data_IF_661822243507
#
_entry.id   IF_661822243507
#
_cell.length_a   1.000
_cell.length_b   1.000
_cell.length_c   1.000
_cell.angle_alpha   90.00
_cell.angle_beta   90.00
_cell.angle_gamma   90.00
#
_symmetry.space_group_name_H-M   'P 1'
#
loop_
_entity.id
_entity.type
_entity.pdbx_description
1 polymer ?
#
# COMPACT_ATOMS: atom_id res chain seq x y z
N UNK A 1 7.26 9.12 -21.98
CA UNK A 1 6.79 10.11 -20.30
C UNK A 1 7.07 8.79 -19.42
N UNK A 2 8.28 8.67 -18.71
CA UNK A 2 8.30 8.13 -17.20
C UNK A 2 7.20 8.61 -16.78
N UNK A 3 6.03 7.61 -16.56
CA UNK A 3 5.57 7.53 -15.23
C UNK A 3 6.00 7.12 -14.47
N UNK A 4 6.44 7.89 -13.75
CA UNK A 4 7.25 8.27 -12.49
C UNK A 4 5.90 7.76 -11.19
N UNK A 5 5.89 6.49 -11.06
CA UNK A 5 4.45 5.60 -10.83
C UNK A 5 3.43 6.73 -10.10
N UNK A 6 2.12 6.68 -10.87
CA UNK A 6 1.52 7.86 -9.77
C UNK A 6 1.35 7.40 -8.63
N UNK A 7 0.77 5.69 -8.21
CA UNK A 7 1.40 5.84 -6.62
C UNK A 7 2.17 5.86 -6.33
N UNK A 8 3.65 5.83 -6.38
CA UNK A 8 4.70 6.10 -5.65
C UNK A 8 4.52 7.66 -5.53
N UNK A 9 4.37 8.98 -6.55
CA UNK A 9 4.16 10.10 -5.89
C UNK A 9 2.87 10.11 -4.75
N UNK A 10 1.81 9.91 -4.90
CA UNK A 10 0.54 9.47 -4.06
C UNK A 10 1.01 9.19 -2.41
N UNK A 11 1.94 8.12 -2.51
CA UNK A 11 2.74 7.57 -1.06
C UNK A 11 3.54 8.73 -0.75
N UNK A 12 4.86 9.62 -1.79
CA UNK A 12 5.14 10.52 -1.55
C UNK A 12 4.86 11.15 -0.72
N UNK A 13 3.64 12.02 -1.08
CA UNK A 13 2.62 13.16 -0.92
C UNK A 13 1.81 13.09 0.69
N UNK A 14 1.47 12.01 0.55
CA UNK A 14 0.62 11.33 2.02
C UNK A 14 1.56 10.87 2.98
N UNK A 15 2.83 10.82 2.90
CA UNK A 15 3.76 10.88 4.28
C UNK A 15 4.27 12.28 3.82
N UNK A 16 4.65 13.21 3.07
CA UNK A 16 4.94 14.47 3.10
C UNK A 16 3.94 15.22 4.23
N UNK A 17 2.78 15.14 4.04
CA UNK A 17 1.63 15.41 4.88
C UNK A 17 1.24 15.05 6.33
N UNK A 18 1.59 13.79 6.23
CA UNK A 18 2.18 13.23 7.43
C UNK A 18 2.77 13.35 8.29
N UNK A 19 4.43 14.05 7.56
CA UNK A 19 5.35 14.99 8.68
C UNK A 19 4.99 15.73 9.12
N UNK A 20 4.17 16.70 8.69
CA UNK A 20 3.68 18.10 8.51
C UNK A 20 2.75 17.97 9.36
N UNK A 21 1.75 17.05 9.53
CA UNK A 21 0.83 17.61 10.56
C UNK A 21 0.92 17.09 11.94
N UNK A 22 2.63 15.80 12.16
CA UNK A 22 3.00 15.76 13.50
C UNK A 22 3.83 16.50 14.28
N UNK A 23 3.71 17.94 14.44
CA UNK A 23 4.17 19.39 14.95
C UNK A 23 5.20 19.06 16.01
N UNK A 24 6.10 18.44 15.31
CA UNK A 24 7.71 18.33 15.94
C UNK A 24 7.80 16.89 17.25
N UNK A 25 6.72 15.80 17.21
CA UNK A 25 6.89 14.84 17.67
C UNK A 25 7.63 13.81 17.15
N UNK A 26 8.29 12.87 17.40
CA UNK A 26 9.24 11.78 17.50
C UNK A 26 8.37 10.64 16.20
N UNK A 27 8.26 10.33 15.15
CA UNK A 27 7.58 9.22 14.71
C UNK A 27 7.97 8.06 14.85
N UNK A 28 7.30 6.83 15.32
CA UNK A 28 7.79 5.68 15.24
C UNK A 28 7.15 4.68 14.58
N UNK A 29 7.30 3.60 13.98
CA UNK A 29 6.91 2.69 13.06
C UNK A 29 6.25 2.88 12.25
N UNK A 30 6.94 4.12 11.16
CA UNK A 30 6.34 4.57 10.15
C UNK A 30 6.10 3.40 9.17
N UNK A 31 7.34 2.58 8.94
CA UNK A 31 7.15 1.64 7.98
C UNK A 31 5.50 0.48 8.31
N UNK A 32 5.55 0.24 9.45
CA UNK A 32 4.46 -0.93 9.68
C UNK A 32 3.20 0.40 9.30
N UNK A 33 3.18 1.41 9.73
CA UNK A 33 2.05 1.94 9.38
C UNK A 33 1.92 2.22 8.00
N UNK A 34 2.72 2.21 6.89
CA UNK A 34 2.39 2.67 5.82
C UNK A 34 1.92 0.81 5.44
N UNK A 35 2.69 -0.22 5.92
CA UNK A 35 2.32 -1.49 5.34
C UNK A 35 1.48 -1.77 5.02
N UNK A 36 0.49 -1.36 6.68
CA UNK A 36 -1.02 -1.96 7.05
C UNK A 36 -1.66 -1.13 6.48
N UNK A 37 -1.48 -0.01 5.93
CA UNK A 37 -2.12 0.81 4.85
C UNK A 37 -2.21 0.73 3.27
N UNK A 38 -1.45 -0.15 3.06
CA UNK A 38 -0.73 -0.62 1.67
C UNK A 38 -1.73 -1.86 1.32
N UNK A 39 -1.69 -2.57 2.53
CA UNK A 39 -1.20 -4.21 2.40
C UNK A 39 -2.87 -4.61 2.00
N UNK A 40 -3.80 -4.16 3.22
CA UNK A 40 -5.55 -4.26 3.00
C UNK A 40 -6.01 -3.89 1.90
N UNK A 41 -5.86 -2.83 1.36
CA UNK A 41 -6.55 -2.69 0.18
C UNK A 41 -5.79 -2.94 -1.28
N UNK A 42 -4.70 -3.82 -1.35
CA UNK A 42 -3.90 -4.05 -2.42
C UNK A 42 -4.93 -5.62 -2.27
N UNK A 43 -4.90 -6.53 -1.49
CA UNK A 43 -4.99 -7.43 -0.80
C UNK A 43 -7.18 -7.20 -1.22
N UNK A 44 -7.58 -6.62 -0.68
CA UNK A 44 -9.35 -6.48 -0.60
C UNK A 44 -9.38 -5.96 -2.08
N UNK A 45 -8.65 -5.24 -2.91
CA UNK A 45 -9.11 -4.76 -4.56
C UNK A 45 -8.74 -5.89 -5.02
N UNK A 46 -7.35 -6.84 -4.78
CA UNK A 46 -6.78 -7.83 -6.26
C UNK A 46 -7.90 -9.43 -5.40
N UNK A 47 -8.65 -9.45 -4.31
CA UNK A 47 -9.85 -10.27 -4.31
C UNK A 47 -10.74 -9.95 -5.03
N UNK A 48 -11.05 -8.64 -4.71
CA UNK A 48 -12.40 -8.39 -5.43
C UNK A 48 -12.41 -8.75 -7.31
N UNK A 49 -11.18 -8.34 -7.82
CA UNK A 49 -10.95 -8.66 -9.07
C UNK A 49 -11.27 -9.74 -9.49
N UNK A 50 -10.60 -10.85 -8.49
CA UNK A 50 -10.39 -12.08 -8.38
C UNK A 50 -11.81 -12.80 -8.61
N UNK A 51 -13.06 -12.02 -8.11
CA UNK A 51 -14.50 -12.88 -7.82
C UNK A 51 -14.07 -13.16 -5.89
N UNK A 52 -13.60 -13.33 -5.04
CA UNK A 52 -12.98 -14.08 -4.14
C UNK A 52 -12.45 -15.32 -4.36
N UNK A 53 -11.43 -15.55 -5.54
CA UNK A 53 -10.56 -16.31 -6.17
C UNK A 53 -9.63 -16.09 -5.17
N UNK A 54 -9.37 -16.82 -4.14
CA UNK A 54 -7.56 -16.65 -3.68
C UNK A 54 -6.86 -17.52 -4.23
N UNK A 55 -6.80 -18.44 -5.10
CA UNK A 55 -5.63 -18.67 -5.95
C UNK A 55 -5.66 -18.23 -6.82
N UNK A 56 -6.34 -17.17 -7.81
CA UNK A 56 -5.95 -16.19 -8.87
C UNK A 56 -5.93 -15.10 -8.27
N UNK A 57 -6.20 -14.63 -7.01
CA UNK A 57 -5.75 -13.38 -6.01
C UNK A 57 -4.15 -13.38 -5.59
N UNK A 58 -3.83 -15.02 -5.57
CA UNK A 58 -2.30 -15.14 -5.29
C UNK A 58 -1.39 -14.99 -6.48
N UNK A 59 -1.74 -15.51 -7.38
CA UNK A 59 -0.99 -15.42 -8.82
C UNK A 59 -1.08 -13.92 -9.20
N UNK A 60 -1.84 -13.13 -9.15
CA UNK A 60 -2.29 -11.90 -9.59
C UNK A 60 -1.12 -11.00 -8.75
N UNK A 61 -1.19 -11.18 -7.46
CA UNK A 61 -0.49 -10.20 -6.32
C UNK A 61 1.13 -11.01 -6.68
N UNK A 62 1.68 -12.16 -7.10
CA UNK A 62 2.59 -12.85 -7.48
C UNK A 62 3.23 -12.96 -5.88
N UNK A 63 2.51 -14.01 -5.05
CA UNK A 63 2.84 -13.95 -3.86
C UNK A 63 2.53 -15.40 -3.69
N UNK A 64 3.01 -16.62 -2.86
CA UNK A 64 2.43 -17.63 -2.70
C UNK A 64 1.44 -17.88 -1.65
N UNK A 65 0.54 -18.34 -1.95
CA UNK A 65 -0.87 -18.88 -1.31
C UNK A 65 -0.72 -19.46 -0.21
N UNK A 66 0.27 -19.89 0.28
CA UNK A 66 0.80 -20.91 1.58
C UNK A 66 1.14 -20.29 2.86
#
# INVERSE_FOLDING_TARGET
>A
MNRANELHEAVKRSLERYFKDMDGETPTAIYDMVLKNIERPMIETVLGHAEGNQSLAAQMLGINRN
#
